data_IF_625170536810
#
_entry.id   IF_625170536810
#
_cell.length_a   1.000
_cell.length_b   1.000
_cell.length_c   1.000
_cell.angle_alpha   90.00
_cell.angle_beta   90.00
_cell.angle_gamma   90.00
#
_symmetry.space_group_name_H-M   'P 1'
#
loop_
_entity.id
_entity.type
_entity.pdbx_description
1 polymer ?
#
# COMPACT_ATOMS: atom_id res chain seq x y z
N UNK A 1 -28.62 6.30 32.43
CA UNK A 1 -27.29 6.70 32.75
C UNK A 1 -26.64 5.14 31.45
N UNK A 2 -26.66 6.08 30.55
CA UNK A 2 -26.28 5.69 29.02
C UNK A 2 -24.41 6.18 29.16
N UNK A 3 -23.65 4.84 29.24
CA UNK A 3 -22.50 4.73 28.74
C UNK A 3 -21.95 5.15 27.11
N UNK A 4 -21.68 6.12 26.91
CA UNK A 4 -21.50 6.30 25.30
C UNK A 4 -19.80 5.87 25.04
N UNK A 5 -20.31 4.89 23.98
CA UNK A 5 -18.66 4.30 23.58
C UNK A 5 -18.08 5.82 22.63
N UNK A 6 -16.57 5.84 22.91
CA UNK A 6 -16.16 6.78 22.07
C UNK A 6 -15.20 5.72 21.27
N UNK A 7 -16.08 6.06 19.82
CA UNK A 7 -15.72 5.66 18.11
C UNK A 7 -14.28 6.13 18.00
N UNK A 8 -12.97 4.98 18.27
CA UNK A 8 -11.65 5.68 17.24
C UNK A 8 -11.43 6.12 16.32
N UNK A 9 -10.68 7.06 16.38
CA UNK A 9 -10.34 7.54 14.85
C UNK A 9 -8.81 7.08 15.07
N UNK A 10 -8.27 6.51 14.06
CA UNK A 10 -7.11 5.97 13.82
C UNK A 10 -6.40 7.81 14.17
N UNK A 11 -5.08 7.64 15.15
CA UNK A 11 -4.38 8.60 15.65
C UNK A 11 -3.82 9.27 13.96
N UNK A 12 -3.63 10.92 13.97
CA UNK A 12 -2.86 11.02 12.94
C UNK A 12 -1.79 10.61 12.74
N UNK A 13 -1.35 10.27 13.84
CA UNK A 13 0.24 9.87 13.93
C UNK A 13 0.50 8.65 13.27
N UNK A 14 -0.12 7.46 13.31
CA UNK A 14 -0.32 6.35 12.76
C UNK A 14 -0.41 6.00 11.39
N UNK A 15 -1.22 7.20 10.98
CA UNK A 15 -1.53 7.58 9.14
C UNK A 15 -0.49 8.10 9.18
N UNK A 16 0.57 9.07 9.42
CA UNK A 16 1.92 9.93 8.98
C UNK A 16 2.94 8.35 8.92
N UNK A 17 2.77 7.80 10.04
CA UNK A 17 4.39 7.07 10.12
C UNK A 17 3.71 5.18 8.76
N UNK A 18 2.06 5.40 8.76
CA UNK A 18 2.27 4.27 7.77
C UNK A 18 2.32 5.01 6.23
N UNK A 19 1.83 6.20 6.05
CA UNK A 19 2.90 7.10 5.20
C UNK A 19 4.08 7.62 4.90
N UNK A 20 4.98 7.32 6.10
CA UNK A 20 6.04 7.54 5.68
C UNK A 20 7.02 6.22 5.52
N UNK A 21 5.78 5.24 5.61
CA UNK A 21 6.84 3.87 5.90
C UNK A 21 6.43 3.25 4.03
N UNK A 22 5.00 3.59 3.51
CA UNK A 22 4.44 3.86 2.41
C UNK A 22 5.70 4.35 1.50
N UNK A 23 6.18 5.67 1.91
CA UNK A 23 6.66 6.10 0.92
C UNK A 23 8.24 5.79 0.91
N UNK A 24 8.67 5.36 2.40
CA UNK A 24 10.10 4.15 1.87
C UNK A 24 9.86 2.84 1.16
N UNK A 25 9.12 2.28 1.41
CA UNK A 25 8.81 1.40 0.19
C UNK A 25 8.77 1.61 -0.83
N UNK A 26 8.22 2.93 -1.21
CA UNK A 26 8.33 3.24 -2.71
C UNK A 26 9.54 3.78 -3.26
N UNK A 27 10.76 4.56 -2.36
CA UNK A 27 11.71 4.50 -2.52
C UNK A 27 12.36 3.71 -2.66
N UNK A 28 12.59 2.32 -2.02
CA UNK A 28 13.55 1.41 -2.27
C UNK A 28 12.90 0.01 -3.25
N UNK A 29 11.96 0.37 -3.49
CA UNK A 29 11.48 -0.42 -4.95
C UNK A 29 11.88 0.11 -6.39
N UNK A 30 12.33 0.88 -6.27
CA UNK A 30 13.16 1.59 -6.95
C UNK A 30 12.48 1.20 -8.78
N UNK A 31 10.76 1.86 -8.38
CA UNK A 31 10.26 1.75 -9.73
C UNK A 31 10.49 3.54 -10.05
N UNK A 32 11.25 3.91 -10.46
CA UNK A 32 11.01 5.78 -10.75
C UNK A 32 10.55 5.54 -12.70
N UNK A 33 10.19 5.57 -12.93
CA UNK A 33 10.00 5.72 -14.66
C UNK A 33 11.19 6.44 -15.08
N UNK A 34 11.97 5.89 -15.91
CA UNK A 34 13.28 6.36 -16.33
C UNK A 34 12.95 7.98 -16.80
N UNK A 35 13.04 9.45 -16.06
CA UNK A 35 13.32 10.29 -16.48
C UNK A 35 14.55 10.10 -16.89
N UNK A 36 15.07 10.34 -18.04
CA UNK A 36 16.62 10.53 -18.38
C UNK A 36 16.56 11.94 -17.55
N UNK A 37 17.48 12.25 -17.17
CA UNK A 37 17.79 13.17 -16.04
C UNK A 37 19.29 12.81 -15.82
N UNK A 38 20.45 14.10 -16.13
CA UNK A 38 21.71 13.90 -16.01
C UNK A 38 22.08 13.40 -14.98
N UNK A 39 23.53 12.20 -14.89
CA UNK A 39 23.79 11.05 -13.79
C UNK A 39 24.01 12.40 -12.80
N UNK A 40 22.66 11.38 -11.50
CA UNK A 40 23.09 12.23 -10.30
C UNK A 40 24.38 11.40 -9.65
N UNK A 41 25.04 12.41 -9.07
CA UNK A 41 26.20 12.21 -8.01
C UNK A 41 25.86 11.32 -7.10
N UNK A 42 26.75 9.98 -6.87
CA UNK A 42 26.84 8.86 -5.99
C UNK A 42 26.28 9.54 -4.95
N UNK A 43 25.48 8.83 -4.42
CA UNK A 43 25.04 9.55 -2.87
C UNK A 43 26.41 9.56 -1.82
N UNK A 44 26.80 10.31 -0.82
CA UNK A 44 27.66 10.24 -0.30
C UNK A 44 27.66 8.96 0.64
N UNK A 45 28.68 7.85 0.92
CA UNK A 45 28.52 6.87 1.44
C UNK A 45 28.54 7.12 2.98
N UNK A 46 28.49 8.58 3.59
CA UNK A 46 27.68 8.50 4.73
C UNK A 46 26.53 8.45 4.91
N UNK A 47 25.86 8.56 3.70
CA UNK A 47 24.33 8.88 3.76
C UNK A 47 23.56 7.04 3.94
N UNK A 48 24.20 6.36 3.69
CA UNK A 48 24.43 5.48 3.76
C UNK A 48 24.55 3.96 5.42
N UNK A 49 25.84 4.55 6.01
CA UNK A 49 25.90 3.94 7.60
C UNK A 49 24.54 4.72 8.50
N UNK A 50 24.02 6.03 8.51
CA UNK A 50 22.49 6.31 9.01
C UNK A 50 21.94 5.61 8.83
N UNK A 51 21.36 5.32 7.54
CA UNK A 51 20.14 4.70 7.03
C UNK A 51 20.54 2.99 7.70
N UNK A 52 21.62 2.49 7.90
CA UNK A 52 21.74 1.03 8.26
C UNK A 52 21.63 1.24 9.98
N UNK A 53 21.85 2.37 10.41
CA UNK A 53 21.63 2.68 11.96
C UNK A 53 20.09 2.25 12.16
N UNK A 54 19.54 3.25 11.26
CA UNK A 54 18.16 3.59 11.26
C UNK A 54 17.34 2.56 11.52
N UNK A 55 17.42 1.54 10.68
CA UNK A 55 16.84 0.22 10.09
C UNK A 55 17.40 -0.91 11.04
N UNK A 56 18.41 -1.05 11.66
CA UNK A 56 19.05 -1.42 12.75
C UNK A 56 18.31 -1.24 14.21
N UNK A 57 17.89 0.08 15.02
CA UNK A 57 17.40 0.50 15.61
C UNK A 57 15.96 0.23 15.64
N UNK A 58 15.55 0.49 14.68
CA UNK A 58 13.80 0.04 13.83
C UNK A 58 13.79 -1.17 14.41
N UNK A 59 14.45 -2.11 13.82
CA UNK A 59 14.67 -4.04 13.55
C UNK A 59 14.28 -4.07 15.31
N UNK A 60 15.22 -3.60 15.94
CA UNK A 60 15.87 -3.92 17.50
C UNK A 60 14.45 -3.46 18.60
N UNK A 61 13.72 -2.28 17.87
CA UNK A 61 12.07 -1.78 18.77
C UNK A 61 11.38 -2.75 18.16
N UNK A 62 10.92 -3.41 17.14
CA UNK A 62 10.31 -4.00 16.59
C UNK A 62 10.00 -5.81 17.23
N UNK A 63 11.49 -6.34 17.13
CA UNK A 63 11.71 -7.41 18.18
C UNK A 63 11.47 -7.24 19.48
N UNK A 64 11.57 -6.06 20.60
CA UNK A 64 11.29 -5.81 21.80
C UNK A 64 8.96 -5.71 21.91
N UNK A 65 8.78 -5.18 20.93
CA UNK A 65 7.22 -5.40 21.21
C UNK A 65 7.24 -6.37 20.65
N UNK A 66 7.41 -7.38 20.11
CA UNK A 66 6.99 -8.74 20.37
C UNK A 66 7.47 -9.76 21.02
N UNK A 67 8.30 -9.64 21.92
CA UNK A 67 8.87 -10.06 23.68
C UNK A 67 8.43 -9.63 24.20
N UNK A 68 8.01 -8.58 24.30
CA UNK A 68 6.55 -7.97 25.13
C UNK A 68 5.19 -8.30 25.25
N UNK A 69 4.51 -8.45 24.15
CA UNK A 69 3.50 -8.87 23.79
C UNK A 69 3.61 -10.55 24.13
N UNK A 70 4.37 -11.43 23.95
CA UNK A 70 4.92 -12.79 24.31
C UNK A 70 4.76 -12.72 25.61
N UNK A 71 5.14 -12.16 26.61
CA UNK A 71 5.31 -12.28 27.77
C UNK A 71 3.73 -11.88 28.26
N UNK A 72 3.47 -10.75 27.72
CA UNK A 72 2.32 -10.40 29.01
C UNK A 72 0.74 -11.27 28.03
N UNK A 73 1.16 -12.22 26.77
CA UNK A 73 0.17 -13.25 26.37
C UNK A 73 0.38 -14.53 27.33
N UNK A 74 1.55 -14.48 27.85
CA UNK A 74 1.56 -15.58 28.90
C UNK A 74 1.68 -15.83 29.82
N UNK A 75 1.98 -14.58 30.82
CA UNK A 75 0.94 -14.18 31.76
C UNK A 75 -0.68 -14.19 31.98
N UNK A 76 -0.95 -13.95 31.09
CA UNK A 76 -2.47 -13.72 31.12
C UNK A 76 -3.07 -15.44 30.84
N UNK A 77 -2.33 -16.47 30.02
CA UNK A 77 -1.89 -17.80 30.47
C UNK A 77 -1.98 -18.31 31.50
N UNK A 78 -1.38 -18.14 32.47
CA UNK A 78 -0.78 -18.32 33.36
C UNK A 78 -1.69 -17.52 34.56
N UNK A 79 -2.44 -16.73 34.34
CA UNK A 79 -3.93 -16.18 35.32
C UNK A 79 -4.97 -17.10 34.87
N UNK A 80 -5.25 -17.49 33.50
CA UNK A 80 -6.02 -18.64 33.88
C UNK A 80 -5.84 -19.86 33.89
N UNK A 81 -4.60 -19.96 34.09
CA UNK A 81 -4.18 -21.94 34.55
C UNK A 81 -4.17 -21.78 35.96
N UNK A 82 -4.52 -20.62 36.83
CA UNK A 82 -4.29 -20.92 38.06
C UNK A 82 -5.67 -21.27 38.68
N UNK A 83 -5.55 -22.42 39.46
CA UNK A 83 -6.63 -23.50 39.58
C UNK A 83 -7.40 -22.60 41.16
N UNK A 84 -7.08 -21.39 41.33
CA UNK A 84 -8.20 -20.89 42.59
C UNK A 84 -9.35 -19.51 41.60
N UNK A 85 -9.25 -19.50 40.62
CA UNK A 85 -11.26 -18.95 39.85
C UNK A 85 -12.24 -19.56 39.64
N UNK A 86 -13.00 -19.11 40.52
CA UNK A 86 -14.54 -19.79 40.40
C UNK A 86 -14.75 -20.34 38.79
N UNK A 87 -14.99 -21.43 38.71
CA UNK A 87 -15.64 -22.23 37.86
C UNK A 87 -16.48 -20.86 36.71
N UNK A 88 -16.12 -20.58 36.21
CA UNK A 88 -16.46 -19.63 34.86
C UNK A 88 -17.43 -20.47 33.84
N UNK A 89 -18.51 -20.24 34.25
CA UNK A 89 -19.24 -21.25 33.18
C UNK A 89 -18.26 -21.70 31.71
N UNK A 90 -18.84 -22.76 31.30
CA UNK A 90 -17.65 -22.31 29.44
C UNK A 90 -18.72 -22.27 29.10
N UNK A 91 -18.61 -20.09 28.51
CA UNK A 91 -19.29 -19.70 27.75
C UNK A 91 -18.52 -20.34 26.33
N UNK A 92 -18.91 -20.23 25.44
CA UNK A 92 -18.86 -20.86 24.05
C UNK A 92 -17.64 -19.92 23.35
N UNK A 93 -16.99 -18.71 23.84
CA UNK A 93 -15.49 -18.29 23.65
C UNK A 93 -14.49 -18.60 23.51
N UNK A 94 -13.93 -19.83 24.49
CA UNK A 94 -13.04 -20.70 24.53
C UNK A 94 -12.56 -21.46 23.22
N UNK A 95 -13.73 -21.95 22.29
CA UNK A 95 -13.83 -22.45 21.34
C UNK A 95 -12.58 -21.86 20.45
N UNK A 96 -13.23 -20.50 19.71
CA UNK A 96 -12.36 -19.45 19.17
C UNK A 96 -11.29 -18.81 19.14
N UNK A 97 -10.64 -18.70 20.94
CA UNK A 97 -9.41 -18.38 20.91
C UNK A 97 -8.44 -19.58 20.54
N UNK A 98 -8.79 -20.90 20.86
CA UNK A 98 -8.12 -22.23 20.61
C UNK A 98 -8.26 -22.13 18.96
N UNK A 99 -8.74 -21.93 18.37
CA UNK A 99 -9.16 -21.95 16.54
C UNK A 99 -8.10 -20.96 16.35
N UNK A 100 -7.94 -19.51 16.92
CA UNK A 100 -7.35 -18.45 16.43
C UNK A 100 -5.83 -18.49 16.75
N UNK A 101 -5.44 -19.70 18.00
CA UNK A 101 -4.01 -19.75 18.12
C UNK A 101 -3.47 -20.73 17.02
N UNK A 102 -4.65 -21.36 16.45
CA UNK A 102 -4.15 -22.55 15.62
C UNK A 102 -3.99 -21.74 13.94
N UNK A 103 -4.33 -21.35 13.97
CA UNK A 103 -4.68 -20.08 12.82
C UNK A 103 -3.10 -19.29 12.46
N UNK A 104 -3.01 -18.76 13.62
CA UNK A 104 -1.34 -18.07 14.04
C UNK A 104 -0.48 -18.87 13.77
N UNK A 105 -0.44 -20.09 14.27
CA UNK A 105 0.77 -21.17 14.04
C UNK A 105 1.09 -21.26 12.41
N UNK A 106 -0.31 -21.71 12.01
CA UNK A 106 -0.53 -21.78 10.44
C UNK A 106 0.34 -20.60 9.87
N UNK A 107 -0.01 -19.35 9.88
CA UNK A 107 0.35 -18.36 9.60
C UNK A 107 2.05 -17.82 9.81
N UNK A 108 2.51 -18.94 10.77
CA UNK A 108 3.85 -18.57 10.93
C UNK A 108 4.57 -19.66 10.34
N UNK A 109 4.04 -20.76 9.82
CA UNK A 109 4.42 -21.68 9.07
C UNK A 109 4.71 -21.32 7.84
N UNK A 110 3.74 -20.72 7.23
CA UNK A 110 3.70 -19.73 5.84
C UNK A 110 5.00 -19.08 5.66
N UNK A 111 4.89 -18.75 6.53
CA UNK A 111 6.18 -17.47 6.63
C UNK A 111 7.42 -17.48 6.63
N UNK A 112 7.46 -19.18 7.21
CA UNK A 112 8.86 -19.32 7.34
C UNK A 112 9.11 -20.39 6.13
N UNK A 113 8.14 -20.82 5.39
CA UNK A 113 8.17 -21.32 3.97
C UNK A 113 8.50 -20.28 3.07
N UNK A 114 7.70 -19.66 3.13
CA UNK A 114 8.42 -18.45 2.42
C UNK A 114 9.73 -17.71 1.96
N UNK A 115 10.19 -17.67 3.48
CA UNK A 115 11.48 -17.08 3.73
C UNK A 115 12.56 -18.37 3.61
N UNK A 116 12.24 -19.40 3.08
CA UNK A 116 13.25 -20.67 2.74
C UNK A 116 12.89 -20.61 1.34
N UNK A 117 12.18 -20.27 0.69
CA UNK A 117 11.99 -20.01 -0.75
C UNK A 117 12.88 -19.05 -1.16
N UNK A 118 12.49 -17.67 -0.76
CA UNK A 118 13.29 -16.24 -1.04
C UNK A 118 14.76 -16.38 -0.72
N UNK A 119 14.83 -17.01 0.52
CA UNK A 119 16.35 -17.13 1.47
C UNK A 119 17.34 -17.95 0.65
N UNK A 120 17.28 -18.14 -0.67
CA UNK A 120 18.12 -18.57 -1.42
C UNK A 120 18.58 -20.46 -1.30
N UNK A 121 18.53 -20.96 -2.45
CA UNK A 121 19.52 -22.12 -2.65
C UNK A 121 21.04 -21.51 -2.81
N UNK A 122 22.00 -21.61 -2.65
CA UNK A 122 23.41 -21.05 -2.61
C UNK A 122 23.52 -21.43 -3.70
N UNK A 123 23.83 -20.34 -4.79
CA UNK A 123 24.33 -21.12 -5.80
C UNK A 123 25.54 -21.66 -6.22
N UNK A 124 25.40 -22.80 -6.66
CA UNK A 124 26.65 -23.74 -7.13
C UNK A 124 26.98 -23.04 -7.80
N UNK A 125 28.83 -22.82 -7.03
CA UNK A 125 29.73 -22.47 -8.16
C UNK A 125 30.13 -22.95 -9.20
N UNK A 126 29.52 -21.94 -10.16
CA UNK A 126 29.37 -22.19 -11.57
C UNK A 126 31.21 -22.16 -11.99
N UNK A 127 30.99 -23.86 -11.94
CA UNK A 127 32.51 -24.63 -12.81
C UNK A 127 32.61 -23.49 -13.62
N UNK A 128 33.91 -22.86 -13.92
CA UNK A 128 34.59 -22.47 -14.91
C UNK A 128 34.94 -23.03 -16.13
N UNK A 129 33.80 -23.07 -17.05
CA UNK A 129 34.07 -23.29 -18.68
C UNK A 129 34.54 -22.39 -19.15
N UNK A 130 36.06 -22.23 -19.61
CA UNK A 130 36.78 -21.86 -20.20
C UNK A 130 35.97 -22.10 -21.82
N UNK A 131 35.55 -20.79 -22.36
CA UNK A 131 35.23 -20.63 -23.55
C UNK A 131 36.04 -19.28 -24.55
N UNK A 132 35.87 -19.56 -25.24
CA UNK A 132 36.58 -18.83 -25.91
C UNK A 132 36.11 -17.60 -26.55
N UNK A 133 37.08 -16.43 -26.53
CA UNK A 133 37.10 -14.59 -26.93
C UNK A 133 36.62 -14.72 -28.33
N UNK A 134 35.62 -14.06 -28.16
CA UNK A 134 34.84 -13.97 -29.73
C UNK A 134 35.57 -13.22 -30.32
N UNK A 135 35.62 -13.11 -31.54
CA UNK A 135 36.58 -12.65 -32.69
C UNK A 135 36.24 -11.36 -33.03
N UNK A 136 37.21 -10.28 -32.94
CA UNK A 136 36.84 -9.05 -33.34
C UNK A 136 36.55 -8.61 -34.56
N UNK A 137 35.24 -8.40 -35.19
CA UNK A 137 34.36 -8.04 -36.30
C UNK A 137 34.79 -5.97 -35.82
N UNK A 138 35.81 -5.95 -36.90
CA UNK A 138 36.19 -4.91 -37.60
C UNK A 138 35.51 -4.50 -38.14
N UNK A 139 34.32 -3.27 -37.34
CA UNK A 139 33.14 -2.37 -37.70
C UNK A 139 33.75 -0.99 -38.54
N UNK A 140 34.20 -1.35 -39.93
CA UNK A 140 34.66 0.13 -41.15
C UNK A 140 33.32 0.66 -40.86
N UNK A 141 33.13 1.74 -41.22
CA UNK A 141 32.60 2.44 -42.29
C UNK A 141 30.82 2.66 -41.23
N UNK A 142 31.15 3.74 -40.56
CA UNK A 142 30.42 4.81 -40.34
C UNK A 142 30.67 5.93 -40.03
N UNK A 143 30.30 6.48 -41.55
CA UNK A 143 30.61 8.05 -41.16
C UNK A 143 29.91 9.20 -40.57
N UNK A 144 30.60 10.11 -39.85
CA UNK A 144 30.55 10.86 -38.80
C UNK A 144 29.16 11.86 -39.48
N UNK A 145 28.28 11.65 -38.92
CA UNK A 145 27.19 12.73 -38.79
C UNK A 145 27.21 14.22 -38.24
N UNK A 146 27.44 14.74 -38.77
CA UNK A 146 28.35 16.51 -37.89
C UNK A 146 26.47 16.43 -36.84
N UNK A 147 27.19 17.02 -35.61
CA UNK A 147 25.80 17.53 -34.77
C UNK A 147 25.59 18.26 -35.20
N UNK A 148 24.77 19.38 -35.40
CA UNK A 148 23.84 20.12 -35.63
C UNK A 148 24.12 21.06 -34.26
N UNK A 149 24.71 22.60 -34.13
CA UNK A 149 25.00 23.44 -33.19
C UNK A 149 24.02 23.50 -32.63
N UNK A 150 23.95 23.42 -30.99
CA UNK A 150 23.06 23.63 -30.28
C UNK A 150 22.87 25.07 -30.71
N UNK A 151 21.58 25.45 -30.85
CA UNK A 151 20.79 27.06 -30.34
C UNK A 151 21.07 27.39 -28.77
N UNK A 152 21.70 28.59 -28.73
CA UNK A 152 21.43 29.43 -27.78
C UNK A 152 20.62 29.59 -26.73
N UNK A 153 20.51 28.68 -25.39
CA UNK A 153 19.20 29.29 -24.39
C UNK A 153 19.76 30.28 -24.82
N UNK A 154 17.64 31.39 -24.56
CA UNK A 154 17.54 32.69 -24.43
C UNK A 154 17.70 33.04 -22.84
N UNK A 155 18.11 33.88 -22.13
CA UNK A 155 17.95 34.49 -20.54
C UNK A 155 16.59 33.97 -20.25
N UNK A 156 16.36 33.51 -19.01
CA UNK A 156 15.25 33.53 -18.07
C UNK A 156 14.89 34.63 -17.54
N UNK A 157 13.41 35.19 -17.10
CA UNK A 157 13.45 35.93 -16.38
C UNK A 157 14.14 35.98 -14.79
N UNK A 158 13.99 36.86 -13.59
CA UNK A 158 14.19 36.43 -12.23
C UNK A 158 13.14 36.19 -11.66
N UNK A 159 13.04 34.93 -10.94
CA UNK A 159 11.74 34.69 -10.23
C UNK A 159 12.16 35.32 -8.63
N UNK A 160 11.25 35.75 -8.40
CA UNK A 160 10.54 36.63 -7.32
C UNK A 160 10.42 35.35 -6.07
N UNK A 161 11.62 35.60 -4.47
CA UNK A 161 11.92 34.86 -3.69
C UNK A 161 9.99 35.08 -2.83
N UNK A 162 9.57 33.86 -2.22
CA UNK A 162 8.70 34.28 -1.03
C UNK A 162 9.85 33.57 0.55
N UNK A 163 10.08 34.37 0.87
CA UNK A 163 9.91 35.29 2.22
C UNK A 163 9.74 33.10 3.36
N UNK A 164 10.37 33.39 4.14
CA UNK A 164 10.93 32.27 5.41
C UNK A 164 10.11 32.51 6.42
N UNK A 165 9.53 31.30 7.09
CA UNK A 165 9.50 31.13 8.52
C UNK A 165 8.23 30.84 9.09
N UNK A 166 8.32 29.22 9.36
CA UNK A 166 7.23 29.06 10.99
C UNK A 166 8.08 28.08 11.59
N UNK A 167 8.62 27.49 12.93
CA UNK A 167 9.41 26.91 13.32
C UNK A 167 8.32 25.30 13.97
N UNK A 168 9.73 24.67 14.50
CA UNK A 168 8.88 23.47 15.00
C UNK A 168 8.24 23.55 16.37
N UNK A 169 7.01 22.41 15.97
CA UNK A 169 6.05 22.53 17.23
C UNK A 169 6.45 21.44 18.41
N UNK A 170 6.33 21.84 19.71
CA UNK A 170 6.61 20.48 20.82
C UNK A 170 5.48 19.41 20.60
N UNK A 171 6.67 18.61 20.92
CA UNK A 171 6.03 16.93 21.09
C UNK A 171 5.30 16.77 22.19
N UNK A 172 4.04 16.26 22.57
CA UNK A 172 3.63 15.68 24.06
C UNK A 172 3.73 14.26 24.48
N UNK A 173 3.82 13.26 25.02
CA UNK A 173 4.48 12.35 26.01
C UNK A 173 3.32 11.07 25.75
N UNK A 174 4.00 10.05 25.38
CA UNK A 174 2.80 8.51 24.75
C UNK A 174 1.93 8.39 26.10
N UNK A 175 1.02 7.27 25.48
CA UNK A 175 0.24 6.32 26.23
C UNK A 175 -0.06 4.95 25.50
N UNK A 176 0.14 4.59 25.65
CA UNK A 176 -0.05 3.07 24.89
C UNK A 176 -1.52 2.55 24.56
N UNK A 177 -1.02 1.84 23.21
CA UNK A 177 -1.86 0.25 23.11
C UNK A 177 -3.26 0.95 22.08
N UNK A 178 -3.11 -0.26 21.08
CA UNK A 178 -4.45 -1.07 20.11
C UNK A 178 -4.05 -1.42 18.66
N UNK A 179 -3.36 -3.04 18.46
CA UNK A 179 -3.53 -3.56 17.14
C UNK A 179 -4.47 -3.68 15.63
N UNK A 180 -3.72 -3.96 14.83
CA UNK A 180 -4.66 -4.08 13.30
C UNK A 180 -5.89 -4.92 13.47
N UNK A 181 -6.58 -4.78 12.90
CA UNK A 181 -8.12 -5.01 12.99
C UNK A 181 -7.92 -6.22 11.62
N UNK A 182 -8.44 -7.24 11.79
CA UNK A 182 -8.46 -8.35 10.72
C UNK A 182 -9.81 -8.07 9.79
N UNK A 183 -9.56 -8.15 8.71
CA UNK A 183 -10.19 -7.39 7.05
C UNK A 183 -11.38 -8.95 7.56
N UNK A 184 -12.36 -9.24 7.85
CA UNK A 184 -13.76 -9.67 7.73
C UNK A 184 -14.68 -9.39 6.31
N UNK A 185 -15.16 -9.88 5.48
CA UNK A 185 -15.82 -9.31 4.40
C UNK A 185 -17.13 -9.46 5.33
N UNK A 186 -17.70 -8.43 5.19
CA UNK A 186 -19.32 -8.23 5.94
C UNK A 186 -19.87 -8.54 4.61
N UNK A 187 -20.87 -9.40 4.82
CA UNK A 187 -21.57 -9.63 3.54
C UNK A 187 -22.77 -8.73 3.44
N UNK A 188 -23.46 -7.88 2.88
CA UNK A 188 -24.73 -7.08 3.08
C UNK A 188 -25.77 -7.72 3.04
N UNK A 189 -26.46 -6.79 3.53
CA UNK A 189 -28.61 -7.96 3.58
C UNK A 189 -28.61 -7.74 2.29
N UNK A 190 -29.53 -8.39 1.96
CA UNK A 190 -30.08 -8.65 0.34
C UNK A 190 -31.40 -7.32 0.24
N UNK A 191 -31.25 -6.61 -0.27
CA UNK A 191 -32.13 -5.47 -0.82
C UNK A 191 -32.46 -3.99 -0.76
N UNK A 192 -30.88 -3.73 -0.74
CA UNK A 192 -30.81 -2.15 -0.88
C UNK A 192 -29.81 -2.12 -2.03
N UNK A 193 -30.77 -0.84 -3.24
CA UNK A 193 -29.92 -1.30 -4.13
C UNK A 193 -28.97 -0.37 -4.59
N UNK A 194 -27.60 -1.14 -5.08
CA UNK A 194 -25.97 -0.66 -4.97
C UNK A 194 -26.35 0.95 -5.81
N UNK A 195 -26.99 1.03 -6.66
CA UNK A 195 -27.62 2.49 -7.36
C UNK A 195 -27.63 3.56 -6.46
N UNK A 196 -28.38 3.52 -4.91
CA UNK A 196 -28.36 4.53 -4.31
C UNK A 196 -27.43 4.65 -3.31
N UNK A 197 -26.77 4.22 -3.44
CA UNK A 197 -25.25 4.36 -1.94
C UNK A 197 -24.74 6.33 -2.86
N UNK A 198 -24.32 6.52 -2.01
CA UNK A 198 -23.52 7.81 -2.56
C UNK A 198 -22.33 8.49 -1.63
N UNK A 199 -21.04 8.18 -1.81
CA UNK A 199 -20.10 8.76 -1.01
C UNK A 199 -19.95 10.53 -0.77
N UNK A 200 -19.85 10.86 0.52
CA UNK A 200 -19.15 11.91 0.54
C UNK A 200 -17.44 11.88 0.48
N UNK A 201 -17.32 13.58 0.08
CA UNK A 201 -15.78 13.76 -0.30
C UNK A 201 -14.92 13.88 1.25
N UNK A 202 -15.88 14.33 2.42
CA UNK A 202 -15.89 14.28 3.62
C UNK A 202 -15.31 13.12 4.39
N UNK A 203 -15.58 12.31 3.84
CA UNK A 203 -15.24 10.43 4.77
C UNK A 203 -14.49 9.62 4.30
N UNK A 204 -13.36 10.70 3.15
CA UNK A 204 -11.77 9.54 2.58
C UNK A 204 -12.16 9.32 1.41
N UNK A 205 -10.76 8.57 1.13
CA UNK A 205 -10.59 8.11 0.02
C UNK A 205 -12.21 6.61 -0.19
N UNK A 206 -12.04 6.35 -1.57
CA UNK A 206 -13.05 4.95 -1.76
C UNK A 206 -12.08 4.28 -2.61
N UNK A 207 -12.37 2.91 -1.80
CA UNK A 207 -11.46 1.58 -3.22
C UNK A 207 -12.74 1.05 -3.78
N UNK A 208 -12.20 1.35 -5.48
CA UNK A 208 -13.11 1.05 -6.44
C UNK A 208 -11.58 -0.42 -7.04
N UNK A 209 -13.01 -1.23 -6.62
CA UNK A 209 -12.39 -3.01 -7.67
C UNK A 209 -13.22 -3.25 -8.90
N UNK A 210 -12.05 -2.95 -10.00
CA UNK A 210 -12.52 -3.60 -11.35
C UNK A 210 -12.26 -4.75 -11.42
N UNK A 211 -13.42 -5.52 -12.31
CA UNK A 211 -13.18 -6.94 -12.84
C UNK A 211 -13.95 -7.24 -14.04
N UNK A 212 -13.94 -7.85 -15.25
CA UNK A 212 -12.61 -8.09 -15.46
C UNK A 212 -11.73 -6.88 -16.46
N UNK A 213 -10.41 -6.28 -15.87
CA UNK A 213 -9.82 -5.49 -16.81
C UNK A 213 -8.12 -6.17 -17.85
N UNK A 214 -8.37 -6.11 -18.88
CA UNK A 214 -7.48 -6.41 -19.20
C UNK A 214 -5.86 -6.32 -19.73
N UNK A 215 -5.58 -6.82 -19.20
CA UNK A 215 -4.12 -6.51 -18.85
C UNK A 215 -4.02 -5.03 -18.01
N UNK A 216 -2.45 -4.59 -18.36
CA UNK A 216 -2.27 -3.39 -17.98
C UNK A 216 -2.76 -1.95 -18.93
N UNK A 217 -2.82 -2.58 -19.91
CA UNK A 217 -3.40 -1.20 -20.66
C UNK A 217 -4.56 -0.93 -20.61
N UNK A 218 -5.35 -1.99 -19.80
CA UNK A 218 -6.88 -2.08 -19.57
C UNK A 218 -6.94 -1.23 -18.29
N UNK A 219 -5.85 -1.34 -17.49
CA UNK A 219 -6.06 -0.85 -16.20
C UNK A 219 -5.66 0.84 -16.75
N UNK A 220 -4.65 1.12 -17.28
CA UNK A 220 -4.81 2.64 -17.67
C UNK A 220 -5.39 3.16 -18.24
N UNK A 221 -6.40 2.37 -18.86
CA UNK A 221 -7.47 3.15 -19.30
C UNK A 221 -8.62 3.19 -18.62
N UNK A 222 -8.64 2.42 -17.50
CA UNK A 222 -9.32 2.45 -16.32
C UNK A 222 -9.36 4.33 -15.49
N UNK A 223 -7.79 4.15 -15.35
CA UNK A 223 -7.44 4.91 -14.05
C UNK A 223 -7.67 5.83 -15.16
N UNK A 224 -7.42 6.35 -15.94
CA UNK A 224 -7.27 7.68 -17.27
C UNK A 224 -8.85 8.03 -17.28
N UNK A 225 -9.99 7.41 -17.43
CA UNK A 225 -10.99 7.61 -17.93
C UNK A 225 -11.82 8.17 -16.14
N UNK A 226 -11.19 7.57 -14.99
CA UNK A 226 -11.68 8.15 -13.90
C UNK A 226 -10.96 9.24 -13.65
N UNK A 227 -9.37 9.40 -14.16
CA UNK A 227 -9.34 10.78 -13.34
C UNK A 227 -10.12 11.70 -14.55
N UNK A 228 -10.69 11.49 -15.79
CA UNK A 228 -11.07 12.36 -16.29
C UNK A 228 -12.97 12.98 -16.05
N UNK A 229 -13.35 11.98 -14.82
CA UNK A 229 -14.70 12.72 -14.58
C UNK A 229 -14.92 13.78 -13.60
N UNK A 230 -15.41 15.16 -13.66
CA UNK A 230 -14.96 15.92 -12.81
C UNK A 230 -15.38 16.08 -11.43
N UNK A 231 -16.05 15.13 -10.68
CA UNK A 231 -16.03 14.75 -9.62
C UNK A 231 -15.09 13.80 -8.92
N UNK A 232 -13.99 13.24 -9.69
CA UNK A 232 -13.24 12.87 -8.81
C UNK A 232 -12.13 12.96 -8.93
N UNK A 233 -11.56 13.50 -7.82
CA UNK A 233 -10.24 14.19 -7.61
C UNK A 233 -9.21 13.71 -7.92
N UNK A 234 -8.90 12.50 -7.63
CA UNK A 234 -7.93 11.44 -7.41
C UNK A 234 -7.94 10.42 -8.04
N UNK A 235 -7.10 9.45 -8.75
CA UNK A 235 -7.28 7.71 -8.74
C UNK A 235 -5.89 7.21 -9.06
N UNK A 236 -5.72 6.81 -7.81
CA UNK A 236 -4.18 6.07 -7.81
C UNK A 236 -4.63 4.29 -8.15
N UNK A 237 -3.43 4.04 -8.72
CA UNK A 237 -3.84 2.33 -8.63
C UNK A 237 -2.88 1.74 -7.45
N UNK A 238 -3.32 1.01 -6.73
CA UNK A 238 -2.90 0.37 -5.97
C UNK A 238 -2.55 -1.41 -5.93
N UNK A 239 -3.15 -1.81 -7.06
CA UNK A 239 -2.65 -3.16 -7.18
C UNK A 239 -3.49 -3.56 -8.29
N UNK A 240 -3.32 -4.70 -9.21
CA UNK A 240 -3.59 -5.32 -10.05
C UNK A 240 -3.03 -6.95 -9.89
N UNK A 241 -4.23 -7.89 -9.66
CA UNK A 241 -3.86 -9.56 -9.88
C UNK A 241 -5.15 -9.81 -10.82
N UNK A 242 -4.99 -11.22 -11.51
CA UNK A 242 -6.07 -12.11 -11.63
C UNK A 242 -6.41 -11.81 -12.53
N UNK A 243 -7.10 -10.31 -13.13
CA UNK A 243 -7.45 -9.55 -14.26
C UNK A 243 -8.55 -8.71 -13.04
N UNK A 244 -8.36 -8.67 -12.36
CA UNK A 244 -9.03 -7.37 -11.06
C UNK A 244 -7.87 -6.13 -11.23
N UNK A 245 -8.32 -5.13 -10.83
CA UNK A 245 -7.58 -3.62 -10.76
C UNK A 245 -8.45 -3.28 -9.36
N UNK A 246 -7.57 -2.97 -8.29
CA UNK A 246 -7.75 -2.19 -7.22
C UNK A 246 -7.20 -0.82 -7.15
N UNK A 247 -8.17 0.31 -7.12
CA UNK A 247 -8.08 1.81 -7.42
C UNK A 247 -8.18 2.22 -6.44
N UNK A 248 -7.73 3.21 -5.70
CA UNK A 248 -8.25 4.25 -4.68
C UNK A 248 -8.56 5.52 -4.89
N UNK A 249 -9.81 5.92 -5.02
CA UNK A 249 -10.20 7.22 -5.68
C UNK A 249 -10.66 7.91 -4.55
N UNK A 250 -10.47 9.48 -4.88
CA UNK A 250 -11.18 10.83 -3.72
C UNK A 250 -11.77 11.26 -4.76
N UNK A 251 -13.06 12.35 -3.86
CA UNK A 251 -13.51 13.29 -4.88
C UNK A 251 -13.76 14.56 -4.33
N UNK A 252 -13.87 15.43 -4.98
CA UNK A 252 -13.97 16.75 -4.69
C UNK A 252 -15.78 17.15 -5.16
N UNK A 253 -16.71 15.92 -4.86
CA UNK A 253 -18.02 16.34 -4.33
C UNK A 253 -18.85 15.08 -3.85
N UNK A 254 -20.17 14.85 -3.67
CA UNK A 254 -20.93 13.95 -3.96
C UNK A 254 -20.88 12.91 -4.71
N UNK A 255 -20.87 11.17 -4.50
CA UNK A 255 -20.77 11.02 -6.42
C UNK A 255 -21.65 9.47 -5.55
N UNK A 256 -22.74 9.51 -6.46
CA UNK A 256 -23.72 8.44 -6.34
C UNK A 256 -23.12 7.16 -6.86
N UNK A 257 -23.02 6.24 -6.25
CA UNK A 257 -22.27 4.75 -7.29
C UNK A 257 -23.12 4.50 -8.99
N UNK A 258 -24.24 4.59 -9.06
CA UNK A 258 -24.64 4.69 -10.11
C UNK A 258 -24.63 5.07 -11.20
N UNK A 259 -24.23 6.95 -11.13
CA UNK A 259 -23.59 7.39 -12.05
C UNK A 259 -22.68 7.06 -12.31
N UNK A 260 -21.33 7.16 -11.26
CA UNK A 260 -20.04 6.60 -11.33
C UNK A 260 -19.73 5.33 -12.86
N UNK A 261 -21.19 4.39 -12.21
CA UNK A 261 -21.39 3.13 -13.36
C UNK A 261 -21.18 3.44 -14.08
N UNK A 262 -23.14 4.45 -14.70
CA UNK A 262 -22.75 5.05 -15.97
C UNK A 262 -21.86 5.72 -16.92
N UNK A 263 -21.27 6.87 -16.19
CA UNK A 263 -20.28 7.80 -16.68
C UNK A 263 -18.54 6.52 -17.09
N UNK A 264 -18.44 5.75 -16.30
CA UNK A 264 -17.58 5.00 -16.47
C UNK A 264 -17.56 4.26 -17.86
N UNK A 265 -18.85 3.54 -17.29
CA UNK A 265 -19.27 2.69 -18.88
C UNK A 265 -19.52 3.22 -19.90
N UNK A 266 -20.06 4.91 -20.01
CA UNK A 266 -20.11 5.59 -21.29
C UNK A 266 -18.37 5.48 -21.71
N UNK A 267 -17.45 5.75 -21.03
CA UNK A 267 -16.42 6.33 -21.36
C UNK A 267 -15.58 5.44 -21.69
N UNK A 268 -15.69 4.09 -21.45
CA UNK A 268 -14.95 2.60 -21.72
C UNK A 268 -15.39 2.25 -22.84
N UNK A 269 -16.56 2.37 -22.70
CA UNK A 269 -17.86 1.90 -24.42
C UNK A 269 -17.61 0.44 -23.82
N UNK A 270 -18.01 0.08 -22.60
CA UNK A 270 -18.49 -1.05 -21.76
C UNK A 270 -19.53 -1.11 -20.87
N UNK A 271 -20.85 -1.90 -20.45
CA UNK A 271 -21.21 -1.95 -20.10
C UNK A 271 -20.72 -2.11 -18.44
N UNK A 272 -20.75 -1.29 -17.09
CA UNK A 272 -20.35 -1.53 -16.19
C UNK A 272 -21.14 -1.82 -15.38
N UNK A 273 -21.38 -2.58 -13.96
CA UNK A 273 -22.70 -2.78 -13.23
C UNK A 273 -21.78 -2.62 -11.60
N UNK A 274 -22.60 -2.22 -10.81
CA UNK A 274 -21.90 -2.29 -9.57
C UNK A 274 -22.39 -3.59 -8.84
N UNK A 275 -21.75 -4.70 -8.90
CA UNK A 275 -21.25 -5.65 -8.35
C UNK A 275 -21.37 -5.63 -6.98
N UNK A 276 -20.76 -5.08 -6.34
CA UNK A 276 -20.92 -5.15 -4.79
C UNK A 276 -20.49 -3.84 -3.90
N UNK A 277 -20.75 -3.23 -2.85
CA UNK A 277 -20.64 -1.76 -2.60
C UNK A 277 -20.94 -1.80 -0.86
N UNK A 278 -19.65 -1.12 -0.20
CA UNK A 278 -20.01 -0.86 1.12
C UNK A 278 -19.65 0.29 1.61
N UNK A 279 -20.86 1.24 2.37
CA UNK A 279 -20.15 2.28 2.76
C UNK A 279 -19.39 2.38 3.52
N UNK A 280 -19.58 1.65 5.06
CA UNK A 280 -18.68 1.44 6.08
C UNK A 280 -17.77 0.78 5.68
N UNK A 281 -17.27 0.21 4.93
CA UNK A 281 -15.85 0.11 4.32
C UNK A 281 -15.68 1.00 3.00
N UNK A 282 -15.79 2.15 2.73
CA UNK A 282 -15.92 2.37 1.64
C UNK A 282 -15.06 1.98 0.64
N UNK A 283 -15.87 0.94 0.23
CA UNK A 283 -15.47 0.05 -0.85
C UNK A 283 -16.45 0.01 -2.13
N UNK A 284 -16.03 -0.38 -3.13
CA UNK A 284 -17.38 -0.89 -4.31
C UNK A 284 -16.44 -1.73 -5.10
N UNK A 285 -17.08 -2.55 -6.16
CA UNK A 285 -16.99 -3.42 -6.80
C UNK A 285 -17.56 -3.45 -8.38
N UNK A 286 -16.85 -3.15 -9.11
CA UNK A 286 -17.48 -2.83 -10.49
C UNK A 286 -17.16 -4.43 -11.54
N UNK A 287 -18.58 -4.89 -12.17
CA UNK A 287 -18.47 -5.27 -13.61
C UNK A 287 -18.28 -5.08 -14.59
N UNK A 288 -17.40 -5.29 -15.68
CA UNK A 288 -17.43 -4.82 -16.67
C UNK A 288 -18.02 -5.92 -17.96
N UNK A 289 -18.69 -5.45 -18.25
CA UNK A 289 -19.75 -6.64 -19.18
C UNK A 289 -19.51 -6.19 -20.65
#
# INVERSE_FOLDING_TARGET
MTRQRDDGQPQPEVAALLSAVGQLLIALSGNQPASSAPASPAPPAEATEEIEEILADARARAQQLIDESLAEARERLEALAAPEAPPAEPGADGGELGEKLRSLEELLGEIDALQREQGGEPAEPAEALAEDPPEVVDSADLEPVEPAAPEDPEPEPPMDEPVAAAGPPEEPAAEDGAGPDRLEAVTWREGESAADVVFQPEDGSVLLRVTPVEGFQGLLRVQGVLGQLPDVRQAFVEGYAEGEAQLRLTFDSSVAVGWLSDALGERLGVPVEAADVSEAERSMRFELR
#
